data_IF_281238073258
#
_entry.id   IF_281238073258
#
_cell.length_a   1.000
_cell.length_b   1.000
_cell.length_c   1.000
_cell.angle_alpha   90.00
_cell.angle_beta   90.00
_cell.angle_gamma   90.00
#
_symmetry.space_group_name_H-M   'P 1'
#
loop_
_entity.id
_entity.type
_entity.pdbx_description
1 polymer ?
#
# COMPACT_ATOMS: atom_id res chain seq x y z
N UNK A 1 4.79 -2.71 -20.82
CA UNK A 1 5.49 -1.69 -21.95
C UNK A 1 4.47 -0.99 -22.65
N UNK A 2 4.06 0.43 -22.24
CA UNK A 2 3.56 0.85 -23.22
C UNK A 2 4.94 0.87 -24.97
N UNK A 3 4.74 -0.05 -25.93
CA UNK A 3 5.28 0.17 -27.23
C UNK A 3 4.15 0.84 -28.30
N UNK A 4 3.50 2.24 -28.04
CA UNK A 4 2.91 2.52 -29.12
C UNK A 4 4.18 3.29 -30.38
N UNK A 5 5.14 3.67 -29.80
CA UNK A 5 6.40 4.23 -30.57
C UNK A 5 7.33 3.45 -29.92
N UNK A 6 8.33 3.30 -30.82
CA UNK A 6 9.52 2.60 -30.96
C UNK A 6 10.99 2.78 -29.98
N UNK A 7 10.29 4.42 -29.30
CA UNK A 7 11.12 4.96 -27.97
C UNK A 7 10.36 4.46 -26.92
N UNK A 8 11.64 3.15 -26.37
CA UNK A 8 11.54 2.74 -24.70
C UNK A 8 11.97 4.08 -23.90
N UNK A 9 11.16 4.75 -23.20
CA UNK A 9 11.70 6.56 -22.61
C UNK A 9 12.39 6.10 -21.73
N UNK A 10 12.14 4.61 -20.80
CA UNK A 10 12.29 3.60 -19.57
C UNK A 10 14.28 3.53 -20.04
N UNK A 11 14.94 3.81 -21.57
CA UNK A 11 15.95 3.48 -21.90
C UNK A 11 16.97 4.48 -22.45
N UNK A 12 15.84 5.56 -22.42
CA UNK A 12 16.43 6.89 -23.23
C UNK A 12 16.85 8.13 -21.79
N UNK A 13 16.06 7.78 -20.64
CA UNK A 13 15.90 9.01 -19.99
C UNK A 13 16.48 8.66 -18.41
N UNK A 14 17.60 8.83 -17.41
CA UNK A 14 17.74 8.31 -16.71
C UNK A 14 16.71 8.64 -15.40
N UNK A 15 15.87 10.00 -16.06
CA UNK A 15 15.13 10.81 -14.82
C UNK A 15 13.32 10.21 -14.84
N UNK A 16 13.31 9.96 -16.21
CA UNK A 16 12.10 9.07 -16.35
C UNK A 16 12.48 7.49 -15.83
N UNK A 17 13.07 6.93 -15.69
CA UNK A 17 13.70 5.38 -15.08
C UNK A 17 13.32 5.49 -13.82
N UNK A 18 14.26 6.46 -13.15
CA UNK A 18 13.81 6.80 -11.36
C UNK A 18 12.06 7.57 -11.29
N UNK A 19 11.89 8.24 -11.75
CA UNK A 19 9.95 8.86 -11.66
C UNK A 19 9.26 7.54 -11.70
N UNK A 20 9.44 6.68 -12.66
CA UNK A 20 8.31 5.31 -12.92
C UNK A 20 8.55 4.59 -11.36
N UNK A 21 9.86 4.35 -11.16
CA UNK A 21 9.45 3.15 -10.01
C UNK A 21 9.40 3.64 -8.84
N UNK A 22 9.70 5.24 -9.03
CA UNK A 22 9.56 6.25 -7.58
C UNK A 22 7.61 5.87 -7.27
N UNK A 23 7.19 6.36 -8.91
CA UNK A 23 5.56 6.70 -8.86
C UNK A 23 5.07 5.02 -8.12
N UNK A 24 5.62 4.37 -9.00
CA UNK A 24 4.90 3.19 -8.92
C UNK A 24 4.94 2.16 -7.29
N UNK A 25 6.43 2.72 -7.26
CA UNK A 25 6.21 2.21 -5.31
C UNK A 25 5.48 2.97 -4.63
N UNK A 26 5.07 4.58 -4.75
CA UNK A 26 4.43 5.32 -3.95
C UNK A 26 2.89 4.73 -3.81
N UNK A 27 2.50 4.77 -5.10
CA UNK A 27 0.94 4.22 -5.80
C UNK A 27 0.77 2.77 -5.13
N UNK A 28 1.72 1.97 -4.79
CA UNK A 28 1.37 0.80 -4.41
C UNK A 28 1.15 0.27 -2.94
N UNK A 29 2.25 1.72 -2.30
CA UNK A 29 2.19 1.13 -0.54
C UNK A 29 1.09 2.36 -0.26
N UNK A 30 0.99 3.58 -1.01
CA UNK A 30 -0.22 4.45 -0.68
C UNK A 30 -1.86 3.17 -0.61
N UNK A 31 -1.82 2.78 -1.89
CA UNK A 31 -3.20 1.84 -1.81
C UNK A 31 -2.84 0.85 -0.65
N UNK A 32 -1.90 0.60 -0.35
CA UNK A 32 -1.46 -1.36 0.85
C UNK A 32 -1.92 -0.30 2.41
N UNK A 33 -1.36 0.71 2.63
CA UNK A 33 -1.64 1.63 3.88
C UNK A 33 -3.45 1.85 4.02
N UNK A 34 -3.72 2.71 2.94
CA UNK A 34 -4.91 3.33 2.74
C UNK A 34 -6.10 1.62 2.49
N UNK A 35 -6.06 0.60 2.06
CA UNK A 35 -6.90 -0.27 2.27
C UNK A 35 -6.34 -1.30 4.23
N UNK A 36 -5.51 -1.46 4.68
CA UNK A 36 -4.96 -1.23 6.01
C UNK A 36 -6.07 -0.38 6.65
N UNK A 37 -5.78 0.43 6.44
CA UNK A 37 -6.56 1.42 7.32
C UNK A 37 -8.02 1.87 7.22
N UNK A 38 -8.53 1.43 6.12
CA UNK A 38 -10.33 0.99 6.10
C UNK A 38 -10.12 -0.40 6.77
N UNK A 39 -10.04 -1.69 6.96
CA UNK A 39 -9.95 -2.48 7.25
C UNK A 39 -10.02 -2.73 8.80
N UNK A 40 -9.09 -1.09 9.27
CA UNK A 40 -9.24 -1.24 10.74
C UNK A 40 -10.11 -0.60 11.19
N UNK A 41 -10.37 0.89 10.06
CA UNK A 41 -11.53 1.76 10.92
C UNK A 41 -12.83 1.23 11.00
N UNK A 42 -13.13 0.23 9.66
CA UNK A 42 -14.18 -0.66 9.82
C UNK A 42 -14.98 -1.67 10.84
N UNK A 43 -13.30 -2.32 11.35
CA UNK A 43 -13.75 -3.11 12.94
C UNK A 43 -13.59 -2.37 14.06
N UNK A 44 -13.35 -1.14 13.82
CA UNK A 44 -13.40 -0.42 15.06
C UNK A 44 -15.11 0.39 15.24
N UNK A 45 -15.28 0.65 14.07
CA UNK A 45 -16.70 1.06 13.86
C UNK A 45 -17.60 0.22 14.27
N UNK A 46 -17.25 -1.47 13.66
CA UNK A 46 -18.40 -2.58 14.26
C UNK A 46 -18.04 -2.94 15.48
N UNK A 47 -17.33 -2.81 16.18
CA UNK A 47 -17.11 -3.29 17.41
C UNK A 47 -18.31 -2.93 18.64
N UNK A 48 -18.46 -3.77 19.02
CA UNK A 48 -19.44 -3.71 19.96
C UNK A 48 -19.07 -2.62 21.29
N UNK A 49 -17.89 -2.20 21.57
CA UNK A 49 -17.55 -1.60 22.67
C UNK A 49 -17.67 -0.05 21.55
N UNK A 50 -18.45 1.40 22.00
CA UNK A 50 -18.48 2.49 21.67
C UNK A 50 -17.33 2.83 21.50
N UNK A 51 -16.71 3.16 22.97
CA UNK A 51 -15.37 3.95 22.95
C UNK A 51 -14.52 3.71 21.67
N UNK A 52 -14.32 2.86 20.88
CA UNK A 52 -13.20 2.11 19.94
C UNK A 52 -14.12 3.17 18.55
N UNK A 53 -15.12 3.14 18.39
CA UNK A 53 -16.18 4.14 17.09
C UNK A 53 -15.96 5.40 17.34
N UNK A 54 -15.11 5.91 18.50
CA UNK A 54 -15.09 7.63 18.52
C UNK A 54 -13.95 7.95 18.18
N UNK A 55 -12.65 6.45 17.78
CA UNK A 55 -11.99 7.06 16.89
C UNK A 55 -11.66 7.02 15.13
N UNK A 56 -12.62 6.80 15.10
CA UNK A 56 -12.80 6.51 13.33
C UNK A 56 -13.85 8.13 13.35
N UNK A 57 -13.27 8.42 13.29
CA UNK A 57 -13.27 10.35 12.96
C UNK A 57 -13.17 10.73 11.54
N UNK A 58 -13.61 11.67 10.75
CA UNK A 58 -12.97 11.73 9.38
C UNK A 58 -11.93 12.88 10.22
N UNK A 59 -11.69 13.29 10.77
CA UNK A 59 -10.69 14.61 11.05
C UNK A 59 -9.49 13.48 11.65
N UNK A 60 -9.49 12.03 12.10
CA UNK A 60 -8.38 11.55 12.48
C UNK A 60 -7.65 10.69 11.47
N UNK A 61 -8.80 10.01 10.78
CA UNK A 61 -8.44 10.09 9.14
C UNK A 61 -7.68 11.00 8.26
N UNK A 62 -7.96 11.83 8.20
CA UNK A 62 -7.36 12.63 7.50
C UNK A 62 -5.84 13.25 7.70
N UNK A 63 -5.97 13.23 9.53
CA UNK A 63 -4.03 13.08 9.88
C UNK A 63 -3.62 12.05 10.00
N UNK A 64 -4.16 10.88 9.83
CA UNK A 64 -3.70 9.51 9.62
C UNK A 64 -3.11 9.48 8.05
N UNK A 65 -3.91 9.51 7.00
CA UNK A 65 -3.91 9.90 5.52
C UNK A 65 -2.68 10.31 5.27
N UNK A 66 -2.32 12.12 6.04
CA UNK A 66 -1.50 12.83 5.42
C UNK A 66 0.14 12.20 6.08
N UNK A 67 0.03 11.98 7.53
CA UNK A 67 0.90 11.07 7.77
C UNK A 67 1.97 9.72 6.83
N UNK A 68 0.68 9.26 6.54
CA UNK A 68 1.06 8.14 5.74
C UNK A 68 1.94 8.13 4.86
N UNK A 69 1.04 9.39 4.06
CA UNK A 69 1.37 9.73 2.56
C UNK A 69 2.70 10.21 2.46
N UNK A 70 3.22 11.32 3.60
CA UNK A 70 4.16 11.86 4.04
C UNK A 70 5.06 10.82 4.06
N UNK A 71 4.90 9.44 5.01
CA UNK A 71 5.78 8.50 5.10
C UNK A 71 6.10 7.85 4.02
N UNK A 72 5.02 7.81 3.32
CA UNK A 72 5.35 6.48 1.71
C UNK A 72 6.06 7.57 0.78
N UNK A 73 6.00 8.87 0.43
CA UNK A 73 6.99 9.67 -0.23
C UNK A 73 8.26 9.66 0.30
N UNK A 74 8.31 9.94 1.52
CA UNK A 74 9.99 9.71 2.14
C UNK A 74 10.82 8.44 1.64
N UNK A 75 9.68 7.28 1.85
CA UNK A 75 10.11 5.79 1.95
C UNK A 75 10.57 5.07 0.72
N UNK A 76 10.25 5.93 -0.54
CA UNK A 76 9.75 6.21 -1.92
C UNK A 76 11.76 6.72 -2.80
N UNK A 77 12.46 7.72 -1.79
CA UNK A 77 13.49 8.56 -1.88
C UNK A 77 14.79 7.44 -2.63
N UNK A 78 14.88 6.48 -1.81
CA UNK A 78 15.86 5.50 -2.08
C UNK A 78 15.45 5.27 -3.70
N UNK A 79 14.56 4.98 -3.99
CA UNK A 79 14.30 4.64 -5.48
C UNK A 79 14.91 6.09 -6.70
N UNK A 80 15.04 7.10 -6.17
CA UNK A 80 15.21 8.35 -6.89
C UNK A 80 16.72 8.09 -6.87
N UNK A 81 17.83 7.56 -5.67
CA UNK A 81 19.13 7.39 -5.57
C UNK A 81 19.96 6.40 -6.27
N UNK A 82 19.28 5.12 -6.47
CA UNK A 82 19.90 4.11 -6.65
C UNK A 82 19.37 3.26 -7.92
N UNK A 83 18.01 3.92 -8.48
CA UNK A 83 17.89 3.50 -9.83
C UNK A 83 18.47 4.35 -11.02
N UNK A 84 19.43 3.34 -12.06
CA UNK A 84 20.16 4.08 -13.16
C UNK A 84 19.74 3.25 -13.81
N UNK A 85 20.26 3.90 -15.38
CA UNK A 85 20.30 2.84 -16.43
C UNK A 85 21.70 2.42 -16.84
N UNK A 86 22.01 1.12 -16.81
CA UNK A 86 22.84 0.17 -16.60
C UNK A 86 22.85 -0.60 -17.94
N UNK A 87 23.89 -0.82 -18.84
CA UNK A 87 24.50 -1.55 -19.78
C UNK A 87 24.48 -3.02 -19.09
N UNK A 88 23.66 -4.19 -19.76
CA UNK A 88 23.79 -5.15 -20.00
C UNK A 88 25.21 -5.74 -20.28
N UNK A 89 25.96 -5.99 -20.16
CA UNK A 89 27.43 -6.71 -20.65
C UNK A 89 27.58 -7.56 -21.53
N UNK A 90 26.46 -8.42 -21.52
CA UNK A 90 26.41 -9.39 -22.74
C UNK A 90 25.20 -9.56 -23.82
N UNK A 91 24.22 -8.23 -23.96
CA UNK A 91 24.05 -7.72 -25.22
C UNK A 91 23.62 -6.47 -25.35
N UNK A 92 24.84 -5.49 -24.95
CA UNK A 92 24.53 -4.10 -24.93
C UNK A 92 23.13 -3.10 -24.69
N UNK A 93 21.98 -4.11 -24.10
CA UNK A 93 20.59 -3.56 -23.99
C UNK A 93 20.70 -2.75 -22.84
N UNK A 94 20.16 -1.53 -22.67
CA UNK A 94 20.01 -0.82 -21.40
C UNK A 94 18.86 -1.18 -20.89
N UNK A 95 19.06 -1.09 -19.85
CA UNK A 95 18.13 -1.39 -18.92
C UNK A 95 18.04 -0.27 -17.42
N UNK A 96 16.62 -0.08 -17.06
CA UNK A 96 16.56 0.65 -15.35
C UNK A 96 16.80 -0.44 -14.45
N UNK A 97 17.58 -0.16 -13.68
CA UNK A 97 18.13 -1.30 -12.41
C UNK A 97 18.81 -0.34 -12.03
N UNK A 98 19.14 -0.59 -10.14
CA UNK A 98 19.82 -0.91 -9.73
C UNK A 98 21.08 -1.89 -9.58
N UNK A 99 22.34 -1.33 -9.44
CA UNK A 99 23.78 -1.94 -9.44
C UNK A 99 23.80 -2.22 -7.58
N UNK A 100 22.98 -1.34 -7.04
CA UNK A 100 23.65 -1.27 -5.47
C UNK A 100 23.17 -2.68 -4.86
N UNK A 101 23.79 -3.69 -4.55
CA UNK A 101 23.65 -4.59 -4.12
C UNK A 101 22.78 -4.72 -2.47
N UNK A 102 23.03 -3.53 -1.81
CA UNK A 102 22.40 -3.38 -0.47
C UNK A 102 20.96 -2.58 -0.56
N UNK A 103 20.50 -1.68 -1.70
CA UNK A 103 19.41 -1.24 -2.28
C UNK A 103 18.68 -2.71 -2.67
N UNK A 104 19.09 -3.80 -3.24
CA UNK A 104 18.70 -4.64 -3.81
C UNK A 104 18.02 -5.64 -3.19
N UNK A 105 18.91 -6.05 -2.02
CA UNK A 105 18.53 -6.43 -0.61
C UNK A 105 16.88 -6.02 -0.13
N UNK A 106 17.46 -4.35 0.12
CA UNK A 106 16.43 -4.22 0.71
C UNK A 106 14.78 -3.85 0.05
N UNK A 107 15.01 -4.16 -1.12
CA UNK A 107 14.00 -3.92 -1.58
C UNK A 107 13.05 -5.39 -2.15
N UNK A 108 14.35 -6.34 -2.50
CA UNK A 108 13.38 -7.73 -2.56
C UNK A 108 12.87 -8.23 -0.99
N UNK A 109 13.88 -8.45 -0.11
CA UNK A 109 13.37 -8.74 1.39
C UNK A 109 12.67 -7.82 2.49
N UNK A 110 12.89 -6.32 2.23
CA UNK A 110 12.30 -5.55 2.47
C UNK A 110 10.94 -5.11 2.44
N UNK A 111 10.66 -4.47 1.13
CA UNK A 111 9.75 -4.01 0.44
C UNK A 111 8.94 -5.13 0.34
N UNK A 112 9.49 -6.11 -0.56
CA UNK A 112 8.47 -6.68 -1.26
C UNK A 112 7.98 -7.82 -0.54
N UNK A 113 8.84 -8.65 0.54
CA UNK A 113 8.31 -9.77 1.86
C UNK A 113 7.50 -9.39 2.91
N UNK A 114 8.16 -7.76 3.18
CA UNK A 114 7.52 -7.41 4.68
C UNK A 114 6.76 -6.57 4.13
N UNK A 115 6.78 -5.21 3.33
CA UNK A 115 5.78 -4.27 3.13
C UNK A 115 4.43 -5.06 2.30
N UNK A 116 4.70 -5.62 1.56
CA UNK A 116 3.61 -6.19 0.51
C UNK A 116 3.07 -7.22 1.53
N UNK A 117 3.08 -8.32 1.92
CA UNK A 117 2.59 -9.39 1.98
C UNK A 117 1.75 -8.87 3.49
N UNK A 118 2.23 -8.28 4.85
CA UNK A 118 2.04 -7.92 5.92
C UNK A 118 0.45 -7.01 6.00
N UNK A 119 0.40 -6.48 4.63
CA UNK A 119 -0.91 -5.46 4.26
C UNK A 119 -1.82 -6.61 4.31
N UNK A 120 -1.97 -7.12 3.37
CA UNK A 120 -2.63 -8.64 3.12
C UNK A 120 -3.23 -9.42 4.47
N UNK A 121 -2.24 -9.65 4.83
CA UNK A 121 -2.75 -10.53 6.24
C UNK A 121 -3.63 -9.63 7.54
N UNK A 122 -3.32 -8.33 8.24
CA UNK A 122 -3.75 -7.54 8.41
C UNK A 122 -5.14 -6.92 7.70
N UNK A 123 -4.78 -6.95 6.91
CA UNK A 123 -6.49 -6.49 5.92
C UNK A 123 -7.59 -8.05 6.16
N UNK A 124 -6.45 -9.19 6.02
CA UNK A 124 -7.63 -10.44 5.85
C UNK A 124 -8.02 -10.46 7.64
N UNK A 125 -7.19 -10.81 8.50
CA UNK A 125 -7.64 -10.30 10.25
C UNK A 125 -8.50 -9.13 10.64
N UNK A 126 -8.11 -8.06 10.20
CA UNK A 126 -9.42 -6.64 10.26
C UNK A 126 -10.46 -7.09 9.93
N UNK A 127 -10.96 -7.74 8.46
CA UNK A 127 -11.74 -7.89 7.62
C UNK A 127 -12.53 -8.85 7.92
N UNK A 128 -12.13 -10.38 8.39
CA UNK A 128 -12.67 -11.21 8.67
C UNK A 128 -13.68 -10.78 10.17
N UNK A 129 -12.86 -9.84 11.41
CA UNK A 129 -12.79 -9.72 12.54
C UNK A 129 -14.55 -8.45 12.42
N UNK A 130 -14.39 -7.53 11.09
CA UNK A 130 -15.32 -6.70 11.26
C UNK A 130 -16.66 -7.24 10.76
N UNK A 131 -16.30 -8.66 9.97
CA UNK A 131 -17.56 -9.21 9.18
C UNK A 131 -17.80 -10.16 10.42
N UNK A 132 -17.51 -10.93 11.14
CA UNK A 132 -18.02 -11.48 12.49
C UNK A 132 -18.76 -10.35 13.22
N UNK A 133 -18.22 -9.16 14.14
CA UNK A 133 -18.99 -8.24 14.45
C UNK A 133 -20.28 -7.83 13.77
N UNK A 134 -20.11 -7.55 12.60
CA UNK A 134 -21.92 -7.29 11.90
C UNK A 134 -22.53 -8.33 11.96
N UNK A 135 -22.12 -9.50 11.46
CA UNK A 135 -22.98 -10.76 11.59
C UNK A 135 -23.68 -10.51 13.37
N UNK A 136 -22.87 -10.65 13.72
CA UNK A 136 -23.62 -10.76 15.35
C UNK A 136 -24.15 -9.78 15.90
N UNK A 137 -24.09 -8.45 15.17
CA UNK A 137 -25.13 -7.17 15.36
C UNK A 137 -26.54 -7.36 14.95
N UNK A 138 -25.92 -7.73 13.80
CA UNK A 138 -27.59 -8.44 12.91
C UNK A 138 -28.59 -9.16 13.61
N UNK A 139 -28.10 -10.00 14.48
CA UNK A 139 -28.48 -11.11 15.17
C UNK A 139 -29.33 -10.27 16.13
N UNK A 140 -28.72 -9.46 16.53
CA UNK A 140 -29.39 -8.79 17.96
C UNK A 140 -30.33 -7.66 17.50
N UNK A 141 -30.10 -7.35 16.28
CA UNK A 141 -31.28 -5.58 16.24
C UNK A 141 -32.64 -6.44 15.22
N UNK A 142 -32.57 -7.48 15.07
CA UNK A 142 -34.40 -8.05 14.39
C UNK A 142 -34.83 -7.65 15.95
N UNK A 143 -35.92 -6.69 16.07
CA UNK A 143 -36.63 -7.04 17.42
C UNK A 143 -37.75 -7.63 16.89
N UNK A 144 -38.04 -8.89 17.36
CA UNK A 144 -39.24 -10.11 17.25
C UNK A 144 -40.58 -8.75 17.56
N UNK A 145 -40.96 -8.69 17.01
CA UNK A 145 -42.09 -7.63 17.10
C UNK A 145 -43.00 -8.58 17.11
N UNK A 146 -43.03 -9.45 18.45
CA UNK A 146 -44.28 -10.43 18.47
C UNK A 146 -45.72 -9.22 18.92
N UNK A 147 -46.25 -8.81 17.94
CA UNK A 147 -47.49 -8.36 18.15
C UNK A 147 -48.57 -9.11 18.46
N UNK A 148 -49.04 -9.42 19.58
CA UNK A 148 -49.87 -10.33 20.18
C UNK A 148 -50.80 -9.24 20.56
#
# INVERSE_FOLDING_TARGET
MISGFKLDWTLISPVYCKLRWYGLQFGVLTSFACTCLAAIDQYMCTNARLEWGQWSTADVAHRLIIIMTITCLLHGVPYLIYFNLVRAPIAGEISCTSDNLAFRQYHTYGYLIILADAPLIMTCIFGLLAHNNVHQLAHRTVPLVNVL
#
